data_IF_821803943110
#
_entry.id   IF_821803943110
#
_cell.length_a   1.000
_cell.length_b   1.000
_cell.length_c   1.000
_cell.angle_alpha   90.00
_cell.angle_beta   90.00
_cell.angle_gamma   90.00
#
_symmetry.space_group_name_H-M   'P 1'
#
loop_
_entity.id
_entity.type
_entity.pdbx_description
1 polymer ?
#
# COMPACT_ATOMS: atom_id res chain seq x y z
N UNK A 1 -20.89 -11.49 -27.98
CA UNK A 1 -19.98 -10.85 -26.91
C UNK A 1 -19.32 -11.38 -26.56
N UNK A 2 -18.30 -11.94 -26.20
CA UNK A 2 -17.53 -12.78 -24.80
C UNK A 2 -17.00 -12.22 -24.00
N UNK A 3 -17.65 -12.56 -22.75
CA UNK A 3 -17.41 -12.47 -21.70
C UNK A 3 -16.22 -13.37 -21.05
N UNK A 4 -15.10 -12.60 -20.81
CA UNK A 4 -13.88 -13.60 -20.82
C UNK A 4 -13.38 -13.39 -19.48
N UNK A 5 -14.03 -14.48 -18.98
CA UNK A 5 -13.74 -14.51 -17.15
C UNK A 5 -12.15 -14.23 -16.49
N UNK A 6 -12.19 -13.37 -15.78
CA UNK A 6 -10.85 -12.64 -15.28
C UNK A 6 -10.53 -13.61 -14.01
N UNK A 7 -10.95 -14.77 -14.39
CA UNK A 7 -10.91 -15.75 -13.05
C UNK A 7 -9.09 -16.34 -12.92
N UNK A 8 -8.51 -16.70 -14.45
CA UNK A 8 -7.29 -17.16 -14.67
C UNK A 8 -5.78 -16.79 -14.27
N UNK A 9 -6.19 -15.47 -14.62
CA UNK A 9 -5.02 -14.16 -14.28
C UNK A 9 -4.79 -14.90 -12.33
N UNK A 10 -5.27 -14.57 -11.35
CA UNK A 10 -4.93 -14.07 -10.16
C UNK A 10 -4.64 -15.39 -9.69
N UNK A 11 -4.65 -16.82 -9.98
CA UNK A 11 -4.23 -17.76 -9.54
C UNK A 11 -2.71 -18.26 -10.23
N UNK A 12 -1.73 -17.63 -10.99
CA UNK A 12 -0.90 -17.86 -11.96
C UNK A 12 0.08 -16.96 -11.10
N UNK A 13 -0.12 -15.76 -10.06
CA UNK A 13 0.32 -14.76 -9.40
C UNK A 13 1.07 -15.52 -8.23
N UNK A 14 -0.77 -16.22 -7.49
CA UNK A 14 -0.58 -16.63 -6.27
C UNK A 14 1.02 -17.95 -6.29
N UNK A 15 0.55 -18.76 -7.90
CA UNK A 15 1.70 -19.79 -7.95
C UNK A 15 3.07 -19.95 -7.90
N UNK A 16 3.18 -18.75 -8.68
CA UNK A 16 4.67 -17.94 -8.62
C UNK A 16 4.96 -17.31 -7.53
N UNK A 17 4.17 -16.65 -6.63
CA UNK A 17 5.09 -16.71 -5.05
C UNK A 17 5.30 -17.59 -4.22
N UNK A 18 5.32 -18.65 -4.96
CA UNK A 18 5.55 -20.39 -3.97
C UNK A 18 7.48 -20.19 -4.08
N UNK A 19 8.19 -18.83 -5.34
CA UNK A 19 9.23 -19.22 -4.68
C UNK A 19 9.61 -18.76 -3.36
N UNK A 20 10.71 -19.35 -2.90
CA UNK A 20 10.67 -19.22 -1.18
C UNK A 20 11.29 -17.18 -1.29
N UNK A 21 10.69 -16.68 -0.48
CA UNK A 21 11.05 -15.31 -0.18
C UNK A 21 11.36 -15.78 1.69
N UNK A 22 12.79 -15.02 1.78
CA UNK A 22 13.10 -14.58 3.19
C UNK A 22 12.33 -13.71 3.58
N UNK A 23 11.49 -14.07 4.78
CA UNK A 23 11.71 -12.46 5.30
C UNK A 23 12.26 -11.90 5.79
N UNK A 24 12.81 -10.87 5.39
CA UNK A 24 13.86 -10.08 6.21
C UNK A 24 13.57 -9.20 7.15
N UNK A 25 13.48 -9.67 8.31
CA UNK A 25 13.54 -8.08 9.36
C UNK A 25 13.91 -6.85 9.23
N UNK A 26 13.64 -5.54 9.07
CA UNK A 26 14.05 -4.49 8.36
C UNK A 26 14.78 -3.85 9.64
N UNK A 27 14.28 -4.40 10.55
CA UNK A 27 14.67 -3.52 12.01
C UNK A 27 14.38 -2.17 12.47
N UNK A 28 14.72 -1.49 13.57
CA UNK A 28 13.73 -0.54 13.64
C UNK A 28 15.14 0.59 13.63
N UNK A 29 14.61 1.77 12.72
CA UNK A 29 15.62 3.10 12.61
C UNK A 29 14.87 4.01 13.41
N UNK A 30 15.95 4.22 13.84
CA UNK A 30 15.61 5.48 14.74
C UNK A 30 16.01 6.50 14.35
N UNK A 31 15.05 7.00 13.08
CA UNK A 31 14.68 8.10 12.56
C UNK A 31 13.66 8.93 12.33
N UNK A 32 12.93 10.21 12.14
CA UNK A 32 11.97 10.91 12.19
C UNK A 32 11.31 11.33 10.90
N UNK A 33 10.61 10.71 10.90
CA UNK A 33 9.85 11.01 9.24
C UNK A 33 9.50 12.25 9.06
N UNK A 34 8.73 12.95 10.15
CA UNK A 34 8.76 14.74 10.27
C UNK A 34 10.24 15.16 9.41
N UNK A 35 10.65 14.82 10.11
CA UNK A 35 12.37 15.60 9.46
C UNK A 35 13.06 15.37 7.88
N UNK A 36 12.71 16.13 7.18
CA UNK A 36 13.50 15.85 5.55
C UNK A 36 14.72 15.16 5.35
N UNK A 37 16.09 15.04 6.21
CA UNK A 37 16.75 14.77 6.44
C UNK A 37 17.22 13.69 7.09
N UNK A 38 16.24 13.41 7.70
CA UNK A 38 16.04 12.09 8.70
C UNK A 38 14.91 11.39 7.73
N UNK A 39 14.45 11.56 6.77
CA UNK A 39 13.74 11.31 5.57
C UNK A 39 14.29 10.41 4.60
N UNK A 40 15.32 11.36 4.35
CA UNK A 40 16.21 11.04 3.27
C UNK A 40 17.17 9.71 3.91
N UNK A 41 17.81 9.58 4.86
CA UNK A 41 18.72 8.63 5.56
C UNK A 41 17.64 7.37 5.20
N UNK A 42 16.30 7.00 5.45
CA UNK A 42 15.15 6.48 5.78
C UNK A 42 15.20 5.92 4.26
N UNK A 43 14.63 6.79 3.08
CA UNK A 43 14.76 6.03 1.63
C UNK A 43 16.01 5.34 1.37
N UNK A 44 17.26 6.45 1.82
CA UNK A 44 18.35 5.74 1.23
C UNK A 44 18.40 4.41 1.87
N UNK A 45 18.37 4.45 2.86
CA UNK A 45 18.21 2.83 4.08
C UNK A 45 17.04 2.00 2.92
N UNK A 46 16.40 1.87 2.62
CA UNK A 46 15.51 1.17 1.99
C UNK A 46 15.81 0.85 0.73
N UNK A 47 16.46 1.71 -0.23
CA UNK A 47 16.78 1.46 -1.64
C UNK A 47 17.45 0.54 -1.81
N UNK A 48 18.46 0.13 -0.61
CA UNK A 48 18.78 -1.05 -0.60
C UNK A 48 18.59 -2.64 -0.99
N UNK A 49 17.11 -2.79 -1.00
CA UNK A 49 16.17 -3.75 -1.54
C UNK A 49 15.36 -3.09 -2.52
N UNK A 50 15.39 -2.32 -3.33
CA UNK A 50 14.93 -2.16 -4.52
C UNK A 50 15.86 -2.93 -5.91
N UNK A 51 15.01 -3.69 -6.34
CA UNK A 51 15.61 -4.52 -7.66
C UNK A 51 16.32 -3.92 -8.39
N UNK A 52 17.36 -4.06 -8.86
CA UNK A 52 18.76 -3.40 -9.84
C UNK A 52 18.09 -4.10 -11.05
N UNK A 53 18.03 -3.88 -12.35
CA UNK A 53 17.83 -4.17 -13.59
C UNK A 53 18.42 -3.46 -14.76
N UNK A 54 19.92 -4.68 -15.36
CA UNK A 54 20.58 -3.34 -16.23
C UNK A 54 21.29 -2.37 -15.38
N UNK A 55 21.80 -2.78 -13.79
CA UNK A 55 22.58 -1.40 -13.49
C UNK A 55 21.76 -0.10 -13.06
N UNK A 56 20.27 -0.34 -13.60
CA UNK A 56 19.31 0.73 -13.46
C UNK A 56 18.55 0.17 -12.17
N UNK A 57 17.67 1.24 -11.42
CA UNK A 57 17.03 1.03 -9.96
C UNK A 57 15.66 0.88 -10.78
N UNK A 58 14.64 0.08 -10.44
CA UNK A 58 13.45 -0.43 -10.92
C UNK A 58 12.36 0.32 -9.85
N UNK A 59 11.75 1.13 -10.22
CA UNK A 59 11.00 1.88 -9.05
C UNK A 59 10.07 1.23 -8.38
N UNK A 60 9.86 0.63 -7.18
CA UNK A 60 8.68 0.20 -6.34
C UNK A 60 7.72 0.73 -6.07
N UNK A 61 6.37 0.11 -6.23
CA UNK A 61 5.16 0.76 -5.19
C UNK A 61 6.18 0.84 -4.00
N UNK A 62 5.33 2.35 -3.11
CA UNK A 62 5.63 2.46 -1.26
C UNK A 62 4.43 2.76 -1.14
N UNK A 63 3.97 2.02 -0.57
CA UNK A 63 2.74 2.31 0.18
C UNK A 63 2.35 2.77 1.25
N UNK A 64 1.50 4.00 1.65
CA UNK A 64 1.70 4.88 2.89
C UNK A 64 0.64 5.98 3.35
N UNK A 65 0.12 6.14 4.19
CA UNK A 65 -0.81 7.13 4.73
C UNK A 65 -0.56 8.51 3.74
N UNK A 66 -1.50 9.98 3.95
CA UNK A 66 -0.70 10.70 2.98
C UNK A 66 -0.02 11.34 3.60
N UNK A 67 0.70 11.59 4.52
CA UNK A 67 1.64 12.03 5.39
C UNK A 67 3.14 11.75 5.10
N UNK A 68 3.13 10.34 4.81
CA UNK A 68 4.15 9.68 4.67
C UNK A 68 4.30 10.01 3.29
N UNK A 69 3.43 9.62 2.08
CA UNK A 69 3.48 9.68 1.00
C UNK A 69 3.92 11.44 0.55
N UNK A 70 4.03 12.18 1.18
CA UNK A 70 3.98 14.09 0.87
C UNK A 70 5.19 14.27 1.46
N UNK A 71 5.97 13.28 2.63
CA UNK A 71 7.07 13.45 2.79
C UNK A 71 8.33 12.95 2.37
N UNK A 72 7.94 11.61 1.58
CA UNK A 72 8.55 10.86 0.70
C UNK A 72 8.60 12.03 -0.73
N UNK A 73 7.91 12.20 -1.15
CA UNK A 73 7.72 13.19 -2.54
C UNK A 73 8.95 13.98 -1.91
N UNK A 74 8.40 15.21 -1.20
CA UNK A 74 9.42 15.77 -0.73
C UNK A 74 10.87 15.90 0.03
N UNK A 75 11.51 14.72 0.28
CA UNK A 75 12.84 14.03 0.12
C UNK A 75 13.00 13.83 -1.17
N UNK A 76 12.64 13.28 -2.09
CA UNK A 76 12.61 13.20 -3.60
C UNK A 76 13.25 14.36 -4.48
N UNK A 77 12.13 15.70 -4.23
CA UNK A 77 12.31 16.63 -4.72
C UNK A 77 13.08 17.56 -3.96
N UNK A 78 13.90 16.99 -2.70
CA UNK A 78 14.81 18.01 -2.20
C UNK A 78 16.38 17.27 -2.97
N UNK A 79 16.27 16.46 -3.14
CA UNK A 79 17.39 15.51 -4.41
C UNK A 79 17.42 15.40 -5.33
N UNK A 80 16.20 16.10 -5.97
CA UNK A 80 16.33 15.74 -7.70
C UNK A 80 17.30 16.15 -8.48
N UNK A 81 18.01 16.85 -8.22
CA UNK A 81 19.39 17.53 -8.28
C UNK A 81 20.32 16.59 -8.34
N UNK A 82 20.51 14.82 -7.95
CA UNK A 82 21.15 14.13 -8.14
C UNK A 82 21.95 13.63 -9.29
N UNK A 83 23.11 13.42 -9.64
CA UNK A 83 23.62 12.74 -10.74
C UNK A 83 23.07 11.45 -10.78
N UNK A 84 23.40 10.52 -10.28
CA UNK A 84 22.98 8.83 -10.32
C UNK A 84 21.18 9.33 -9.55
N UNK A 85 20.21 8.09 -10.09
CA UNK A 85 19.18 7.40 -9.63
C UNK A 85 18.98 7.10 -8.43
N UNK A 86 19.93 6.55 -7.38
CA UNK A 86 20.07 6.57 -6.12
C UNK A 86 20.14 7.64 -5.62
N UNK A 87 21.28 8.26 -6.09
CA UNK A 87 21.01 9.72 -5.21
C UNK A 87 19.56 10.79 -5.54
N UNK A 88 19.55 10.69 -6.43
CA UNK A 88 17.73 11.17 -6.34
C UNK A 88 16.67 10.54 -6.03
N UNK A 89 16.85 9.02 -5.06
CA UNK A 89 15.74 8.72 -4.39
C UNK A 89 14.91 7.98 -5.44
N UNK A 90 15.43 7.69 -6.62
CA UNK A 90 13.98 7.16 -7.58
C UNK A 90 13.48 5.78 -7.50
N UNK A 91 14.44 5.16 -6.63
CA UNK A 91 13.37 3.58 -6.01
C UNK A 91 12.37 3.28 -5.62
N UNK A 92 11.57 4.35 -5.50
CA UNK A 92 10.61 4.20 -5.34
C UNK A 92 9.00 5.15 -5.90
N UNK A 93 8.12 4.93 -6.22
CA UNK A 93 6.88 5.48 -6.56
C UNK A 93 5.60 5.50 -5.18
N UNK A 94 6.03 6.89 -4.49
CA UNK A 94 4.59 7.23 -3.58
C UNK A 94 3.39 7.09 -3.65
N UNK A 95 2.66 6.13 -3.14
CA UNK A 95 1.13 5.82 -3.51
C UNK A 95 0.33 5.79 -2.50
N UNK A 96 -0.17 6.91 -1.97
CA UNK A 96 -1.42 6.84 -0.63
C UNK A 96 -2.15 5.77 -0.69
N UNK A 97 -2.22 4.67 0.23
CA UNK A 97 -3.00 3.62 0.43
C UNK A 97 -3.53 3.84 1.72
N UNK A 98 -4.83 5.41 1.54
CA UNK A 98 -5.66 5.01 2.54
C UNK A 98 -6.45 3.53 2.69
N UNK A 99 -6.23 2.30 3.45
CA UNK A 99 -6.94 1.60 3.73
C UNK A 99 -8.47 1.98 4.26
N UNK A 100 -8.53 2.97 5.33
CA UNK A 100 -9.63 3.33 6.03
C UNK A 100 -10.76 3.76 4.85
N UNK A 101 -10.77 4.06 3.37
CA UNK A 101 -11.25 4.90 2.46
C UNK A 101 -11.66 3.49 1.57
N UNK A 102 -10.93 2.40 1.67
CA UNK A 102 -11.01 1.44 1.38
C UNK A 102 -12.26 0.70 1.77
N UNK A 103 -11.93 0.27 3.14
CA UNK A 103 -12.71 -0.57 4.05
C UNK A 103 -14.32 -0.11 3.97
N UNK A 104 -14.19 1.62 3.72
CA UNK A 104 -15.42 2.10 3.66
C UNK A 104 -15.97 1.87 2.41
N UNK A 105 -15.45 1.87 1.08
CA UNK A 105 -16.05 1.88 -0.19
C UNK A 105 -16.52 0.09 -0.26
N UNK A 106 -16.17 -0.60 0.63
CA UNK A 106 -16.76 -2.19 -0.05
C UNK A 106 -17.58 -2.42 1.04
N UNK A 107 -17.94 -1.47 2.58
CA UNK A 107 -19.35 -1.44 2.75
C UNK A 107 -20.40 -0.88 2.53
N UNK A 108 -20.19 0.51 1.84
CA UNK A 108 -21.40 1.10 1.30
C UNK A 108 -21.38 0.04 -0.31
N UNK A 109 -20.84 -0.77 -1.06
CA UNK A 109 -20.90 -1.30 -2.00
C UNK A 109 -22.04 -2.28 -1.31
N UNK A 110 -21.64 -3.31 -0.34
CA UNK A 110 -22.20 -3.81 0.22
C UNK A 110 -23.69 -4.07 0.67
N UNK A 111 -24.22 -2.24 1.09
CA UNK A 111 -25.40 -1.94 1.26
C UNK A 111 -26.07 -1.84 0.16
N UNK A 112 -25.51 -1.22 -0.78
CA UNK A 112 -25.88 -0.40 -2.26
C UNK A 112 -26.85 -1.96 -3.05
N UNK A 113 -25.49 -3.12 -2.50
CA UNK A 113 -26.02 -4.56 -3.78
C UNK A 113 -27.20 -4.91 -3.06
N UNK A 114 -28.01 -4.56 -1.81
CA UNK A 114 -28.92 -4.75 -1.18
C UNK A 114 -30.27 -4.08 -2.29
N UNK A 115 -30.75 -4.54 -3.06
CA UNK A 115 -31.82 -3.89 -3.60
C UNK A 115 -33.28 -2.72 -2.81
N UNK A 116 -33.40 -1.65 -3.32
CA UNK A 116 -34.17 -0.83 -2.49
C UNK A 116 -35.82 -1.47 -2.63
N UNK A 117 -35.84 -2.40 -2.93
CA UNK A 117 -36.90 -3.38 -2.72
C UNK A 117 -37.63 -4.48 -2.23
N UNK A 118 -36.27 -4.93 -1.60
CA UNK A 118 -36.17 -6.48 -0.74
C UNK A 118 -36.46 -6.12 0.60
N UNK A 119 -37.52 -5.81 0.70
CA UNK A 119 -38.41 -6.51 2.35
C UNK A 119 -37.86 -7.84 2.62
N UNK A 120 -36.69 -8.10 3.37
CA UNK A 120 -35.79 -9.34 3.88
C UNK A 120 -37.39 -8.82 5.46
N UNK A 121 -38.34 -9.92 4.73
CA UNK A 121 -39.44 -10.58 6.18
C UNK A 121 -38.60 -11.26 7.27
N UNK A 122 -38.77 -10.46 8.50
CA UNK A 122 -38.43 -10.71 10.02
C UNK A 122 -36.50 -10.83 10.27
N UNK A 123 -36.28 -10.11 9.75
CA UNK A 123 -34.79 -9.98 10.43
C UNK A 123 -34.79 -8.50 10.85
N UNK A 124 -35.25 -8.34 12.63
CA UNK A 124 -34.91 -6.94 13.13
C UNK A 124 -33.18 -7.16 12.93
N UNK A 125 -32.50 -6.50 12.89
CA UNK A 125 -30.80 -6.07 12.79
C UNK A 125 -31.10 -5.04 14.34
N UNK A 126 -30.51 -5.53 15.06
CA UNK A 126 -30.39 -4.96 16.11
C UNK A 126 -29.71 -3.40 15.68
N UNK A 127 -29.68 -2.74 16.79
CA UNK A 127 -29.48 -1.19 16.50
C UNK A 127 -27.83 -1.24 16.98
N UNK A 128 -26.93 -1.22 16.29
CA UNK A 128 -25.44 -1.34 16.13
C UNK A 128 -24.66 -0.82 17.50
N UNK A 129 -24.40 -2.24 18.21
CA UNK A 129 -23.26 -1.93 18.71
C UNK A 129 -21.98 -2.27 18.28
N UNK A 130 -21.42 -0.81 18.03
CA UNK A 130 -19.94 -0.90 17.64
C UNK A 130 -18.98 -2.03 18.93
N UNK A 131 -18.80 -2.86 18.03
CA UNK A 131 -18.00 -3.81 18.83
C UNK A 131 -16.43 -3.32 18.37
N UNK A 132 -16.11 -2.31 19.47
CA UNK A 132 -14.94 -1.92 20.10
C UNK A 132 -14.44 -3.57 20.10
N UNK A 133 -13.86 -3.86 19.26
CA UNK A 133 -12.80 -5.24 19.99
C UNK A 133 -12.01 -4.70 21.36
N UNK A 134 -12.42 -4.53 21.88
CA UNK A 134 -11.08 -4.62 22.95
C UNK A 134 -10.23 -5.61 22.59
N UNK A 135 -8.86 -5.53 22.47
CA UNK A 135 -7.59 -6.44 22.31
C UNK A 135 -7.53 -7.06 23.83
N UNK A 136 -7.83 -8.29 24.33
CA UNK A 136 -7.22 -8.96 25.43
C UNK A 136 -6.33 -10.45 24.64
#
# INVERSE_FOLDING_TARGET
MQGICNLSYTTSIFKRIQKKCSVIPFGILEKDENKTGEMIEIIEHLQQYTPKAHDKMMPLLMGGDGLSVAKGEGAQKARADGISQENRLEGFIWKSEDWHAHVISLQVQERAAIPSGCKIQGVDMPPLRAVCLEMN
#
